data_IF_550379344698
#
_entry.id   IF_550379344698
#
_cell.length_a   1.000
_cell.length_b   1.000
_cell.length_c   1.000
_cell.angle_alpha   90.00
_cell.angle_beta   90.00
_cell.angle_gamma   90.00
#
_symmetry.space_group_name_H-M   'P 1'
#
loop_
_entity.id
_entity.type
_entity.pdbx_description
1 polymer ?
#
# COMPACT_ATOMS: atom_id res chain seq x y z
N UNK A 1 58.13 5.25 17.85
CA UNK A 1 57.91 4.52 18.75
C UNK A 1 56.58 5.81 18.90
N UNK A 2 55.01 4.83 19.04
CA UNK A 2 54.20 5.49 19.27
C UNK A 2 52.94 6.08 18.11
N UNK A 3 52.90 6.25 17.12
CA UNK A 3 51.15 6.94 16.62
C UNK A 3 50.63 6.57 17.11
N UNK A 4 49.36 7.65 17.87
CA UNK A 4 48.29 7.41 17.95
C UNK A 4 46.65 7.86 17.42
N UNK A 5 46.90 6.55 16.95
CA UNK A 5 45.65 6.44 15.94
C UNK A 5 44.52 5.47 15.91
N UNK A 6 44.27 5.15 16.93
CA UNK A 6 43.56 4.32 17.46
C UNK A 6 42.13 4.87 18.75
N UNK A 7 41.66 6.01 18.80
CA UNK A 7 40.74 6.69 18.99
C UNK A 7 39.15 5.67 18.45
N UNK A 8 38.92 5.19 19.86
CA UNK A 8 37.56 4.31 19.42
C UNK A 8 36.45 5.32 18.94
N UNK A 9 35.47 5.32 18.00
CA UNK A 9 34.50 5.87 17.52
C UNK A 9 33.13 5.08 18.00
N UNK A 10 32.64 4.95 19.11
CA UNK A 10 31.78 5.01 19.86
C UNK A 10 30.52 6.12 19.08
N UNK A 11 30.45 6.07 18.17
CA UNK A 11 29.55 7.26 17.29
C UNK A 11 27.99 7.27 17.99
N UNK A 12 27.69 8.63 17.31
CA UNK A 12 26.50 9.19 17.61
C UNK A 12 24.98 8.54 17.37
N UNK A 13 24.84 6.72 17.63
CA UNK A 13 24.02 6.26 17.05
C UNK A 13 22.88 5.50 17.66
N UNK A 14 23.57 5.93 19.36
CA UNK A 14 22.52 5.86 20.30
C UNK A 14 21.29 6.51 20.61
N UNK A 15 21.46 8.17 20.45
CA UNK A 15 20.81 9.37 20.50
C UNK A 15 19.78 9.22 19.57
N UNK A 16 20.02 8.91 18.77
CA UNK A 16 19.62 8.43 17.12
C UNK A 16 17.90 7.54 17.47
N UNK A 17 18.89 6.06 17.58
CA UNK A 17 17.98 4.79 17.54
C UNK A 17 16.79 5.49 19.23
N UNK A 18 17.33 5.87 19.93
CA UNK A 18 16.57 6.71 20.98
C UNK A 18 15.51 7.00 20.68
N UNK A 19 15.37 8.52 19.90
CA UNK A 19 14.57 9.25 19.68
C UNK A 19 13.47 8.29 18.19
N UNK A 20 13.50 7.78 17.55
CA UNK A 20 13.37 6.83 16.84
C UNK A 20 12.20 5.64 17.75
N UNK A 21 12.59 5.51 18.32
CA UNK A 21 11.82 4.27 19.38
C UNK A 21 11.23 4.89 20.52
N UNK A 22 11.63 6.17 20.67
CA UNK A 22 10.15 7.37 21.52
C UNK A 22 9.37 7.23 21.02
N UNK A 23 9.60 7.66 19.57
CA UNK A 23 8.29 8.07 18.41
C UNK A 23 7.45 7.05 17.94
N UNK A 24 8.14 5.98 17.87
CA UNK A 24 7.43 4.66 17.31
C UNK A 24 6.45 3.90 18.58
N UNK A 25 7.17 4.69 20.00
CA UNK A 25 6.57 4.17 21.36
C UNK A 25 5.10 5.07 21.03
N UNK A 26 5.15 6.38 20.88
CA UNK A 26 4.21 7.37 20.87
C UNK A 26 3.10 6.15 20.23
N UNK A 27 3.45 6.49 18.99
CA UNK A 27 2.27 6.06 17.61
C UNK A 27 1.88 4.17 17.89
N UNK A 28 2.59 3.70 18.60
CA UNK A 28 1.89 2.32 19.09
C UNK A 28 1.35 2.58 20.18
N UNK A 29 1.19 3.66 21.27
CA UNK A 29 0.64 3.68 22.30
C UNK A 29 -0.60 4.77 21.83
N UNK A 30 -0.64 5.31 20.80
CA UNK A 30 -1.96 5.79 20.25
C UNK A 30 -2.74 5.03 19.51
N UNK A 31 -1.99 4.16 18.93
CA UNK A 31 -2.68 2.92 18.23
C UNK A 31 -3.47 1.79 19.11
N UNK A 32 -3.16 1.85 20.52
CA UNK A 32 -3.79 0.76 21.38
C UNK A 32 -4.68 1.51 22.01
N UNK A 33 -4.38 2.95 22.48
CA UNK A 33 -5.75 3.40 22.65
C UNK A 33 -6.71 4.16 21.96
N UNK A 34 -6.27 3.70 20.83
CA UNK A 34 -7.27 4.07 19.83
C UNK A 34 -8.28 2.47 19.68
N UNK A 35 -7.78 1.58 19.65
CA UNK A 35 -8.22 0.18 19.69
C UNK A 35 -9.20 -0.05 20.80
N UNK A 36 -8.82 0.62 21.95
CA UNK A 36 -9.79 0.44 23.14
C UNK A 36 -11.32 1.43 23.26
N UNK A 37 -10.98 2.25 22.41
CA UNK A 37 -12.00 3.18 22.76
C UNK A 37 -13.25 3.39 21.18
N UNK A 38 -13.31 2.69 20.64
CA UNK A 38 -13.63 2.10 19.32
C UNK A 38 -14.68 1.14 19.27
N UNK A 39 -15.65 0.92 18.81
CA UNK A 39 -16.56 -0.18 18.32
C UNK A 39 -16.09 -0.84 16.94
N UNK A 40 -17.06 -1.82 16.55
CA UNK A 40 -16.50 -2.43 15.55
C UNK A 40 -17.17 -1.53 13.92
N UNK A 41 -16.37 -1.55 13.51
CA UNK A 41 -16.64 -1.09 11.88
C UNK A 41 -16.76 -1.92 10.61
N UNK A 42 -17.48 -1.59 9.79
CA UNK A 42 -18.54 -2.44 9.00
C UNK A 42 -17.45 -3.51 8.33
N UNK A 43 -16.56 -3.42 8.20
CA UNK A 43 -15.57 -4.51 7.34
C UNK A 43 -15.00 -5.48 8.18
N UNK A 44 -14.87 -4.96 9.34
CA UNK A 44 -14.33 -5.46 10.61
C UNK A 44 -14.17 -6.99 10.81
N UNK A 45 -15.30 -7.10 11.22
CA UNK A 45 -16.48 -8.60 11.28
C UNK A 45 -16.01 -9.62 10.39
N UNK A 46 -15.88 -9.07 9.17
CA UNK A 46 -16.10 -10.14 7.96
C UNK A 46 -14.57 -10.84 7.42
N UNK A 47 -13.80 -8.99 7.76
CA UNK A 47 -12.23 -9.58 7.37
C UNK A 47 -11.90 -10.92 8.35
N UNK A 48 -11.92 -10.74 10.14
CA UNK A 48 -11.89 -11.04 10.94
C UNK A 48 -12.14 -12.50 10.18
N UNK A 49 -13.59 -12.65 10.36
CA UNK A 49 -13.87 -14.19 10.03
C UNK A 49 -13.66 -14.71 8.94
N UNK A 50 -13.21 -13.94 7.61
CA UNK A 50 -12.21 -14.27 6.59
C UNK A 50 -10.81 -14.99 7.22
N UNK A 51 -10.47 -14.03 7.57
CA UNK A 51 -8.99 -14.49 8.28
C UNK A 51 -8.58 -15.95 8.82
N UNK A 52 -9.67 -15.78 9.42
CA UNK A 52 -9.51 -17.07 10.78
C UNK A 52 -10.13 -18.22 9.68
N UNK A 53 -10.89 -18.48 9.06
CA UNK A 53 -11.54 -19.10 8.02
C UNK A 53 -10.49 -19.52 7.00
N UNK A 54 -9.56 -18.69 6.54
CA UNK A 54 -8.65 -18.77 5.88
C UNK A 54 -7.39 -19.90 6.35
N UNK A 55 -6.98 -19.50 7.56
CA UNK A 55 -5.84 -20.07 8.82
C UNK A 55 -6.38 -21.27 9.02
N UNK A 56 -7.79 -21.42 9.26
CA UNK A 56 -8.14 -22.63 9.81
C UNK A 56 -8.69 -23.65 8.82
N UNK A 57 -8.40 -23.38 7.80
CA UNK A 57 -9.66 -24.72 7.01
C UNK A 57 -9.47 -24.48 5.27
N UNK A 58 -8.32 -23.13 4.98
CA UNK A 58 -7.76 -22.87 3.48
C UNK A 58 -9.36 -22.48 2.74
N UNK A 59 -9.89 -21.97 3.09
CA UNK A 59 -11.31 -22.05 2.84
C UNK A 59 -11.28 -19.87 2.58
N UNK A 60 -10.90 -19.64 1.36
CA UNK A 60 -10.43 -18.33 0.77
C UNK A 60 -11.66 -17.85 -0.14
N UNK A 61 -12.99 -18.70 -0.06
CA UNK A 61 -14.57 -18.27 -0.51
C UNK A 61 -14.95 -17.35 0.04
N UNK A 62 -14.80 -16.96 1.59
CA UNK A 62 -15.30 -16.22 3.20
C UNK A 62 -14.64 -14.71 2.43
N UNK A 63 -15.71 -14.10 1.63
CA UNK A 63 -15.23 -12.79 1.42
C UNK A 63 -14.17 -12.48 0.53
N UNK A 64 -14.06 -13.22 -0.41
CA UNK A 64 -13.11 -13.05 -1.24
C UNK A 64 -12.95 -11.40 -2.02
N UNK A 65 -13.69 -10.54 -1.93
CA UNK A 65 -13.26 -8.95 -2.39
C UNK A 65 -11.76 -8.46 -2.24
N UNK A 66 -11.48 -9.04 -0.63
CA UNK A 66 -9.99 -9.05 -0.78
C UNK A 66 -9.25 -9.87 -0.77
N UNK A 67 -7.89 -9.85 -1.21
CA UNK A 67 -6.53 -10.58 -0.97
C UNK A 67 -5.94 -10.83 0.96
N UNK A 68 -5.47 -12.08 0.93
CA UNK A 68 -5.57 -12.61 2.17
C UNK A 68 -4.74 -11.85 3.60
N UNK A 69 -3.79 -11.09 3.22
CA UNK A 69 -2.40 -10.85 3.92
C UNK A 69 -3.26 -10.16 4.99
N UNK A 70 -4.07 -8.86 5.64
CA UNK A 70 -3.74 -8.22 6.21
C UNK A 70 -5.17 -9.25 6.88
N UNK A 71 -6.40 -10.03 6.76
CA UNK A 71 -7.04 -10.67 6.94
C UNK A 71 -6.33 -11.93 8.07
N UNK A 72 -5.25 -12.11 7.03
CA UNK A 72 -4.75 -13.42 7.89
C UNK A 72 -3.63 -13.26 9.18
N UNK A 73 -3.31 -11.61 8.58
CA UNK A 73 -2.33 -11.32 9.79
C UNK A 73 -3.11 -10.65 11.40
N UNK A 74 -4.70 -9.88 10.71
CA UNK A 74 -5.06 -10.31 12.06
C UNK A 74 -6.01 -11.29 12.80
N UNK A 75 -6.00 -12.35 11.94
CA UNK A 75 -6.66 -13.43 12.57
C UNK A 75 -6.00 -14.71 13.27
N UNK A 76 -4.36 -13.99 12.91
CA UNK A 76 -3.40 -15.03 13.48
C UNK A 76 -3.14 -15.51 14.83
N UNK A 77 -3.14 -14.02 15.79
CA UNK A 77 -3.63 -13.94 17.41
C UNK A 77 -4.79 -14.76 17.67
N UNK A 78 -5.46 -14.86 17.01
CA UNK A 78 -6.88 -15.87 17.41
C UNK A 78 -6.85 -17.24 17.39
N UNK A 79 -6.08 -17.62 16.34
CA UNK A 79 -6.01 -19.27 16.67
C UNK A 79 -5.90 -19.84 17.51
N UNK A 80 -4.85 -19.48 18.39
CA UNK A 80 -5.10 -20.07 19.94
C UNK A 80 -6.09 -20.50 20.53
N UNK A 81 -7.56 -19.59 20.15
CA UNK A 81 -8.54 -19.65 21.06
C UNK A 81 -9.42 -20.62 20.50
N UNK A 82 -10.43 -20.94 21.58
CA UNK A 82 -11.58 -21.98 21.24
C UNK A 82 -12.79 -20.84 21.07
N UNK A 83 -12.81 -20.42 20.00
CA UNK A 83 -13.82 -19.47 19.10
C UNK A 83 -15.17 -20.22 19.03
N UNK A 84 -16.51 -19.54 18.94
CA UNK A 84 -17.40 -19.95 18.59
C UNK A 84 -17.42 -19.75 17.29
N UNK A 85 -17.32 -20.34 16.44
CA UNK A 85 -17.45 -20.54 14.67
C UNK A 85 -19.09 -20.74 14.16
N UNK A 86 -19.75 -19.42 14.05
CA UNK A 86 -20.87 -19.89 13.42
C UNK A 86 -20.98 -20.79 12.07
N UNK A 87 -21.27 -21.58 11.49
CA UNK A 87 -21.61 -22.23 10.06
C UNK A 87 -21.76 -21.43 9.08
N UNK A 88 -21.00 -21.64 7.92
CA UNK A 88 -21.29 -20.22 6.85
C UNK A 88 -21.77 -21.44 5.76
N UNK A 89 -23.13 -21.41 5.28
CA UNK A 89 -23.44 -22.35 4.32
C UNK A 89 -22.85 -22.16 3.14
N UNK A 90 -22.69 -23.65 2.10
CA UNK A 90 -22.36 -23.06 0.39
C UNK A 90 -23.78 -22.30 -0.43
N UNK A 91 -23.47 -21.20 -0.62
CA UNK A 91 -24.50 -20.08 -1.73
C UNK A 91 -24.69 -19.15 -0.53
N UNK A 92 -24.17 -18.59 0.50
CA UNK A 92 -23.93 -17.81 0.95
C UNK A 92 -23.73 -16.52 0.60
N UNK A 93 -25.17 -15.32 0.18
CA UNK A 93 -24.83 -13.83 -0.54
C UNK A 93 -23.92 -13.50 0.50
N UNK A 94 -23.36 -12.29 0.42
CA UNK A 94 -22.59 -11.52 0.52
C UNK A 94 -23.09 -10.44 1.90
N UNK A 95 -24.40 -10.39 1.86
CA UNK A 95 -25.23 -9.92 2.59
C UNK A 95 -25.67 -10.78 3.97
N UNK A 96 -25.54 -11.95 3.47
CA UNK A 96 -25.62 -13.29 5.06
C UNK A 96 -23.80 -13.66 5.18
N UNK A 97 -23.01 -13.05 4.37
CA UNK A 97 -22.23 -13.41 4.97
C UNK A 97 -21.17 -12.22 5.96
N UNK A 98 -21.75 -11.38 5.61
CA UNK A 98 -22.04 -10.10 6.97
C UNK A 98 -22.42 -10.37 8.13
N UNK A 99 -23.40 -10.77 8.33
CA UNK A 99 -24.49 -11.25 9.23
C UNK A 99 -23.63 -12.62 10.21
N UNK A 100 -23.40 -13.35 9.29
CA UNK A 100 -22.67 -14.64 9.71
C UNK A 100 -21.38 -14.03 10.79
N UNK A 101 -20.77 -13.50 10.11
CA UNK A 101 -19.58 -12.32 10.42
C UNK A 101 -19.70 -11.46 11.81
N UNK A 102 -20.85 -10.66 11.58
CA UNK A 102 -21.21 -9.94 12.94
C UNK A 102 -21.49 -10.83 14.48
N UNK A 103 -22.35 -11.93 13.80
CA UNK A 103 -22.68 -13.56 14.95
C UNK A 103 -21.33 -14.15 14.93
N UNK A 104 -20.13 -14.48 14.67
CA UNK A 104 -18.96 -15.06 14.90
C UNK A 104 -18.57 -14.03 15.94
N UNK A 105 -18.51 -12.78 15.38
CA UNK A 105 -17.75 -11.59 16.46
C UNK A 105 -18.51 -11.32 18.01
N UNK A 106 -20.03 -11.69 17.53
CA UNK A 106 -20.72 -11.13 19.15
C UNK A 106 -20.94 -12.51 19.53
N UNK A 107 -20.97 -13.78 19.33
CA UNK A 107 -20.90 -14.67 19.85
C UNK A 107 -19.69 -15.42 20.31
N UNK A 108 -19.10 -14.45 20.87
CA UNK A 108 -17.44 -14.93 21.18
C UNK A 108 -16.95 -13.80 22.07
N UNK A 109 -15.71 -12.80 22.64
CA UNK A 109 -15.54 -11.64 23.38
C UNK A 109 -15.15 -11.21 22.32
N UNK A 110 -16.45 -9.90 22.19
CA UNK A 110 -15.95 -9.05 21.01
C UNK A 110 -15.05 -8.37 21.43
N UNK A 111 -14.47 -7.50 22.54
CA UNK A 111 -13.64 -6.55 22.80
C UNK A 111 -12.27 -7.25 22.55
N UNK A 112 -12.31 -8.69 22.90
CA UNK A 112 -10.77 -9.31 23.21
C UNK A 112 -10.31 -9.50 21.88
N UNK A 113 -11.68 -9.85 20.97
CA UNK A 113 -10.65 -10.42 19.75
C UNK A 113 -10.66 -9.42 19.21
N UNK A 114 -11.30 -7.92 18.74
CA UNK A 114 -10.72 -6.74 18.25
C UNK A 114 -9.84 -6.36 18.75
N UNK A 115 -9.62 -6.69 20.00
CA UNK A 115 -8.11 -6.03 20.47
C UNK A 115 -6.89 -6.78 19.91
N UNK A 116 -6.93 -7.93 19.87
CA UNK A 116 -6.14 -8.51 19.38
C UNK A 116 -5.65 -8.38 18.50
N UNK A 117 -6.77 -8.68 17.14
CA UNK A 117 -6.69 -8.34 16.05
C UNK A 117 -6.90 -6.80 15.37
N UNK A 118 -6.46 -5.96 15.97
CA UNK A 118 -6.45 -5.28 15.39
C UNK A 118 -4.87 -4.07 15.91
N UNK A 119 -4.51 -4.78 17.32
CA UNK A 119 -3.16 -4.99 17.40
C UNK A 119 -2.39 -5.53 16.21
N UNK A 120 -2.41 -6.62 15.76
CA UNK A 120 -1.75 -7.48 14.42
C UNK A 120 -1.78 -6.18 13.58
N UNK A 121 -3.13 -5.78 12.94
CA UNK A 121 -2.83 -5.12 11.78
C UNK A 121 -2.42 -3.59 11.90
N UNK A 122 -2.41 -3.26 13.49
CA UNK A 122 -1.74 -2.04 13.40
C UNK A 122 0.02 -1.99 12.94
N UNK A 123 0.38 -2.87 13.27
CA UNK A 123 2.03 -3.46 13.31
C UNK A 123 2.42 -3.16 11.85
N UNK A 124 1.85 -2.90 10.70
CA UNK A 124 1.46 -2.83 9.34
C UNK A 124 1.80 -1.04 8.98
N UNK A 125 0.83 -0.24 10.34
CA UNK A 125 1.24 1.40 10.69
C UNK A 125 2.64 1.25 11.04
N UNK A 126 3.05 0.93 12.38
CA UNK A 126 4.59 0.95 12.56
C UNK A 126 5.60 0.52 11.50
N UNK A 127 5.37 -0.76 10.86
CA UNK A 127 6.32 -1.02 9.37
C UNK A 127 6.08 0.95 8.80
N UNK A 128 5.25 0.65 8.41
CA UNK A 128 5.44 2.05 7.54
C UNK A 128 5.81 3.14 8.41
N UNK A 129 6.31 3.42 9.36
CA UNK A 129 6.72 4.77 10.16
C UNK A 129 8.04 4.39 9.89
N UNK A 130 9.15 3.18 10.32
CA UNK A 130 10.06 2.73 10.22
C UNK A 130 10.46 3.10 9.00
N UNK A 131 9.61 2.45 7.75
CA UNK A 131 9.86 2.69 6.35
C UNK A 131 10.27 3.88 5.99
N UNK A 132 9.31 4.59 6.24
CA UNK A 132 9.75 6.31 6.19
C UNK A 132 10.68 7.10 6.57
N UNK A 133 10.80 6.24 8.09
CA UNK A 133 12.20 7.28 8.51
C UNK A 133 13.28 6.88 7.42
N UNK A 134 13.45 5.34 7.21
CA UNK A 134 14.05 4.60 6.64
C UNK A 134 14.46 5.26 4.91
N UNK A 135 13.51 5.57 4.67
CA UNK A 135 13.46 6.18 2.95
C UNK A 135 13.56 7.63 2.92
N UNK A 136 13.66 8.26 3.90
CA UNK A 136 13.59 9.66 4.10
C UNK A 136 15.24 9.95 4.60
N UNK A 137 15.66 9.26 5.56
CA UNK A 137 16.93 9.06 5.68
C UNK A 137 18.11 9.23 4.71
N UNK A 138 17.76 8.45 3.67
CA UNK A 138 18.51 7.87 2.89
C UNK A 138 18.48 8.47 1.41
N UNK A 139 17.22 9.20 1.45
CA UNK A 139 17.04 9.97 -0.10
C UNK A 139 17.59 11.74 0.70
N UNK A 140 17.04 11.84 1.79
CA UNK A 140 17.42 13.35 2.22
C UNK A 140 18.12 13.39 3.72
N UNK A 141 18.57 12.59 4.23
CA UNK A 141 19.45 12.88 5.52
C UNK A 141 17.81 12.65 6.52
N UNK A 142 19.17 12.36 7.83
CA UNK A 142 18.22 12.03 9.12
C UNK A 142 17.28 13.00 9.43
N UNK A 143 17.30 14.63 9.68
CA UNK A 143 16.77 15.27 9.94
C UNK A 143 15.46 16.06 8.85
N UNK A 144 15.69 15.27 8.01
CA UNK A 144 14.04 15.02 6.99
C UNK A 144 13.49 13.69 7.61
N UNK A 145 14.04 12.65 8.23
CA UNK A 145 13.54 11.51 8.07
C UNK A 145 12.71 11.70 9.56
N UNK A 146 13.50 12.46 10.77
CA UNK A 146 12.83 12.78 11.85
C UNK A 146 11.41 13.62 11.49
N UNK A 147 11.50 14.75 10.48
CA UNK A 147 10.53 15.27 9.97
C UNK A 147 9.25 14.28 9.85
N UNK A 148 9.91 13.44 8.75
CA UNK A 148 9.12 12.16 7.86
C UNK A 148 8.20 11.41 8.76
N UNK A 149 9.04 11.30 9.64
CA UNK A 149 8.45 10.12 10.96
C UNK A 149 7.60 10.96 11.72
N UNK A 150 7.70 12.40 12.36
CA UNK A 150 6.97 12.91 12.96
C UNK A 150 5.57 13.09 12.39
N UNK A 151 5.56 13.13 10.89
CA UNK A 151 4.56 13.70 10.07
C UNK A 151 3.58 12.88 10.29
N UNK A 152 4.39 11.44 9.82
CA UNK A 152 3.14 10.10 9.78
C UNK A 152 3.07 9.53 11.54
N UNK A 153 3.50 9.50 12.52
CA UNK A 153 3.13 9.37 13.69
C UNK A 153 1.98 10.35 13.96
N UNK A 154 1.97 11.69 14.04
CA UNK A 154 1.02 12.55 14.33
C UNK A 154 -0.18 12.49 12.79
N UNK A 155 -0.49 11.79 12.09
CA UNK A 155 -0.89 12.06 10.92
C UNK A 155 -2.44 11.22 11.72
N UNK A 156 -3.83 12.26 11.35
CA UNK A 156 -4.76 11.21 11.76
C UNK A 156 -5.54 10.29 11.23
N UNK A 157 -5.45 10.52 9.57
CA UNK A 157 -6.28 9.47 9.05
C UNK A 157 -5.10 7.98 8.72
N UNK A 158 -3.83 8.00 9.13
CA UNK A 158 -3.10 7.19 9.37
C UNK A 158 -3.70 6.62 10.38
N UNK A 159 -3.34 7.46 11.70
CA UNK A 159 -3.36 6.81 12.95
C UNK A 159 -5.26 6.15 13.12
N UNK A 160 -5.58 7.26 12.47
CA UNK A 160 -7.59 6.30 12.79
C UNK A 160 -7.90 5.15 11.91
N UNK A 161 -7.27 4.91 10.56
CA UNK A 161 -7.12 3.70 9.98
C UNK A 161 -6.62 2.95 10.24
N UNK A 162 -5.07 3.00 10.68
CA UNK A 162 -4.16 1.99 11.38
C UNK A 162 -4.26 0.97 12.14
N UNK A 163 -5.19 1.10 13.30
CA UNK A 163 -5.22 -0.72 13.79
C UNK A 163 -6.64 -1.28 13.57
N UNK A 164 -7.18 -0.49 12.59
CA UNK A 164 -8.94 -1.06 11.79
C UNK A 164 -8.43 -2.45 11.01
N UNK A 165 -9.20 -3.43 11.29
CA UNK A 165 -8.97 -4.64 10.55
C UNK A 165 -9.59 -4.09 9.12
N UNK A 166 -9.00 -3.33 8.29
CA UNK A 166 -9.55 -2.92 6.80
C UNK A 166 -7.99 -2.93 6.16
N UNK A 167 -8.12 -3.21 4.70
CA UNK A 167 -7.09 -3.32 3.71
C UNK A 167 -6.39 -1.64 2.98
N UNK A 168 -6.66 -1.17 3.85
CA UNK A 168 -6.50 0.37 3.09
C UNK A 168 -4.70 0.54 3.86
N UNK A 169 -4.55 0.68 4.93
CA UNK A 169 -3.37 0.68 5.85
C UNK A 169 -2.07 -0.51 5.45
N UNK A 170 -2.60 -1.75 4.97
CA UNK A 170 -1.81 -2.54 4.38
C UNK A 170 -1.13 -2.49 3.05
N UNK A 171 -2.25 -2.03 2.40
CA UNK A 171 -1.68 -1.63 1.18
C UNK A 171 -0.78 -0.35 1.09
N UNK A 172 -0.93 0.69 1.48
CA UNK A 172 -0.07 2.18 2.51
C UNK A 172 1.05 1.70 2.54
N UNK A 173 1.25 0.78 3.50
CA UNK A 173 2.63 0.80 3.77
C UNK A 173 3.26 -0.87 2.42
N UNK A 174 2.64 -1.49 2.15
CA UNK A 174 3.19 -2.53 0.89
C UNK A 174 3.53 -1.77 -0.33
N UNK A 175 2.85 -1.29 -0.45
CA UNK A 175 2.88 0.11 -1.65
C UNK A 175 4.09 1.08 -1.55
N UNK A 176 4.34 1.48 -0.91
CA UNK A 176 5.35 2.26 -0.34
C UNK A 176 6.76 1.73 0.03
N UNK A 177 6.64 0.23 0.24
CA UNK A 177 7.87 -0.34 0.70
C UNK A 177 7.82 -1.54 -1.43
N UNK A 178 7.28 -1.07 -1.56
CA UNK A 178 7.56 -2.03 -2.85
C UNK A 178 8.15 -0.80 -4.26
N UNK A 179 7.78 0.26 -3.58
CA UNK A 179 8.16 1.27 -4.27
C UNK A 179 9.45 1.97 -4.14
N UNK A 180 10.20 1.53 -2.86
CA UNK A 180 11.38 2.01 -1.77
C UNK A 180 12.50 0.95 -1.91
N UNK A 181 11.93 -0.46 -1.99
CA UNK A 181 12.76 -1.63 -2.72
C UNK A 181 12.84 -1.41 -4.05
N UNK A 182 12.15 -0.43 -5.08
CA UNK A 182 12.77 -0.81 -6.14
C UNK A 182 13.75 0.28 -6.37
N UNK A 183 13.46 1.33 -5.83
CA UNK A 183 14.55 2.76 -5.53
C UNK A 183 15.68 2.09 -4.95
N UNK A 184 15.78 1.05 -4.05
CA UNK A 184 16.98 0.88 -3.35
C UNK A 184 17.32 -0.33 -4.50
N UNK A 185 17.07 -0.51 -5.46
CA UNK A 185 17.51 -1.99 -6.58
C UNK A 185 18.20 -0.79 -7.77
N UNK A 186 17.66 0.03 -7.76
CA UNK A 186 17.90 0.67 -9.16
C UNK A 186 19.37 1.94 -9.14
N UNK A 187 18.85 2.21 -7.53
CA UNK A 187 20.11 2.85 -6.86
C UNK A 187 21.87 2.46 -6.80
N UNK A 188 21.43 1.14 -6.42
CA UNK A 188 22.93 0.15 -6.40
C UNK A 188 21.93 -1.21 -6.52
N UNK A 189 21.97 -1.75 -8.31
CA UNK A 189 21.87 -3.28 -8.30
C UNK A 189 22.51 -3.96 -7.75
N UNK A 190 21.87 -5.58 -7.20
CA UNK A 190 21.78 -6.51 -6.66
C UNK A 190 20.79 -7.50 -7.13
N UNK A 191 21.17 -8.85 -6.99
CA UNK A 191 20.13 -9.86 -7.31
C UNK A 191 19.49 -10.12 -5.54
N UNK A 192 20.00 -9.64 -4.21
CA UNK A 192 19.13 -9.24 -3.33
C UNK A 192 18.44 -8.62 -3.05
N UNK A 193 18.40 -7.11 -3.81
CA UNK A 193 17.09 -6.56 -3.64
C UNK A 193 16.63 -6.38 -4.81
N UNK A 194 16.90 -6.86 -5.83
CA UNK A 194 15.61 -7.73 -7.05
C UNK A 194 14.98 -8.67 -6.26
N UNK A 195 15.31 -9.58 -5.46
CA UNK A 195 14.59 -10.47 -4.67
C UNK A 195 13.38 -10.07 -3.46
N UNK A 196 14.11 -8.98 -2.67
CA UNK A 196 13.52 -8.34 -1.82
C UNK A 196 12.53 -7.34 -2.67
N UNK A 197 12.34 -6.62 -3.81
CA UNK A 197 11.14 -5.62 -4.26
C UNK A 197 10.44 -7.20 -4.57
N UNK A 198 10.62 -8.16 -5.60
CA UNK A 198 9.64 -8.93 -6.27
C UNK A 198 8.88 -9.73 -4.58
N UNK A 199 9.65 -9.70 -3.76
CA UNK A 199 8.50 -9.96 -2.67
C UNK A 199 7.96 -9.57 -2.03
N UNK A 200 8.01 -8.31 -1.85
CA UNK A 200 7.46 -7.05 -1.84
C UNK A 200 5.89 -6.33 -2.30
N UNK A 201 6.74 -6.74 -3.69
CA UNK A 201 5.59 -6.44 -4.90
C UNK A 201 4.39 -7.48 -4.55
N UNK A 202 5.19 -8.89 -4.34
CA UNK A 202 3.76 -10.22 -4.11
C UNK A 202 3.22 -9.84 -3.05
N UNK A 203 3.57 -9.52 -1.71
CA UNK A 203 2.87 -8.96 -0.54
C UNK A 203 1.87 -7.94 -1.06
N UNK A 204 2.44 -6.95 -1.66
CA UNK A 204 1.51 -6.05 -1.92
C UNK A 204 0.38 -6.13 -2.62
N UNK A 205 0.46 -7.36 -3.88
CA UNK A 205 -1.04 -7.74 -4.36
C UNK A 205 -1.69 -8.89 -3.03
N UNK A 206 -0.97 -8.93 -2.34
CA UNK A 206 -1.97 -10.21 -1.24
C UNK A 206 -2.24 -9.08 0.25
N UNK A 207 -2.07 -7.59 -0.36
CA UNK A 207 -2.75 -6.67 0.47
C UNK A 207 -4.20 -6.47 0.18
N UNK A 208 -4.02 -6.18 -1.27
CA UNK A 208 -5.46 -5.17 -1.30
C UNK A 208 -5.52 -5.28 -3.26
N UNK A 209 -6.46 -5.39 -4.01
CA UNK A 209 -6.81 -5.70 -4.92
C UNK A 209 -6.03 -4.16 -5.89
N UNK A 210 -6.20 -2.87 -5.34
CA UNK A 210 -5.45 -2.08 -6.23
C UNK A 210 -4.12 -1.59 -6.03
N UNK A 211 -3.64 -2.73 -5.39
CA UNK A 211 -1.87 -2.98 -5.32
C UNK A 211 -1.55 -3.56 -6.68
N UNK A 212 -2.70 -4.09 -7.93
CA UNK A 212 -1.89 -4.26 -9.09
C UNK A 212 -1.09 -2.79 -9.76
N UNK A 213 -1.77 -1.42 -9.22
CA UNK A 213 -1.30 0.03 -9.51
C UNK A 213 0.26 -0.67 -9.39
N UNK A 214 0.81 -1.35 -8.55
CA UNK A 214 2.23 -1.16 -8.47
C UNK A 214 3.00 -1.58 -9.90
N UNK A 215 2.60 -2.29 -10.50
CA UNK A 215 2.91 -2.45 -11.65
C UNK A 215 3.32 -1.11 -12.80
N UNK A 216 2.33 -0.81 -13.06
CA UNK A 216 1.99 0.90 -13.90
C UNK A 216 2.85 1.90 -12.91
N UNK A 217 3.61 1.48 -11.60
CA UNK A 217 4.12 2.27 -11.05
C UNK A 217 5.73 2.32 -11.36
N UNK A 218 6.00 1.04 -11.36
CA UNK A 218 7.29 0.56 -11.63
C UNK A 218 7.44 0.62 -12.83
N UNK A 219 6.98 0.31 -14.13
CA UNK A 219 6.74 0.64 -15.54
C UNK A 219 7.19 2.23 -15.20
N UNK A 220 6.24 3.24 -14.95
CA UNK A 220 6.76 4.54 -15.02
C UNK A 220 7.95 4.91 -14.34
N UNK A 221 8.60 4.36 -13.39
CA UNK A 221 9.61 4.23 -12.67
C UNK A 221 10.78 4.13 -13.66
N UNK A 222 10.46 2.88 -14.22
CA UNK A 222 12.12 2.66 -15.01
C UNK A 222 11.72 3.19 -16.48
N UNK A 223 10.97 3.72 -17.09
CA UNK A 223 10.62 4.49 -17.67
C UNK A 223 11.75 6.06 -17.96
N UNK A 224 11.48 6.35 -16.03
CA UNK A 224 12.16 7.74 -15.50
C UNK A 224 13.37 7.29 -15.12
N UNK A 225 13.73 6.14 -14.90
CA UNK A 225 15.61 5.63 -14.93
C UNK A 225 15.85 6.01 -16.13
N UNK A 226 15.72 5.26 -17.36
CA UNK A 226 15.85 5.35 -18.50
C UNK A 226 16.33 6.87 -18.82
N UNK A 227 15.00 7.61 -18.74
CA UNK A 227 14.84 9.19 -19.22
C UNK A 227 16.26 10.10 -18.45
N UNK A 228 16.53 9.37 -17.17
CA UNK A 228 17.93 10.55 -16.25
C UNK A 228 18.85 9.47 -16.36
N UNK A 229 19.22 8.43 -17.13
CA UNK A 229 20.11 7.72 -17.64
C UNK A 229 20.47 8.76 -19.03
N UNK A 230 19.75 9.13 -19.63
CA UNK A 230 19.96 9.95 -20.83
C UNK A 230 20.38 11.40 -20.89
N UNK A 231 19.98 12.02 -19.31
CA UNK A 231 20.41 13.30 -19.19
C UNK A 231 21.66 13.73 -20.08
N UNK A 232 22.01 14.55 -20.72
CA UNK A 232 23.22 14.53 -21.53
C UNK A 232 24.44 15.48 -20.22
N UNK A 233 25.38 14.09 -19.82
CA UNK A 233 26.31 14.91 -19.16
C UNK A 233 27.02 15.40 -20.52
N UNK A 234 27.86 16.44 -19.89
CA UNK A 234 28.68 17.36 -21.03
C UNK A 234 30.13 16.63 -21.75
N UNK A 235 29.51 15.86 -22.34
CA UNK A 235 30.55 15.06 -23.41
C UNK A 235 30.04 15.03 -24.51
N UNK A 236 30.64 16.16 -24.90
CA UNK A 236 30.06 16.08 -26.66
C UNK A 236 30.15 14.74 -27.70
N UNK A 237 31.39 14.32 -27.45
CA UNK A 237 32.03 13.78 -28.31
C UNK A 237 31.23 11.98 -28.37
N UNK A 238 30.28 11.47 -27.84
CA UNK A 238 29.79 10.37 -27.97
C UNK A 238 28.58 9.78 -29.40
N UNK A 239 29.32 9.11 -29.96
CA UNK A 239 28.53 8.80 -31.55
C UNK A 239 27.29 8.38 -30.79
N UNK A 240 25.82 9.20 -31.64
CA UNK A 240 24.63 8.75 -31.65
C UNK A 240 24.38 7.78 -31.31
N UNK A 241 24.78 6.47 -32.40
CA UNK A 241 24.45 5.58 -32.40
C UNK A 241 25.03 4.47 -30.99
N UNK A 242 26.15 4.86 -30.38
CA UNK A 242 26.90 4.27 -29.02
C UNK A 242 25.98 4.56 -28.04
N UNK A 243 24.82 5.41 -27.84
CA UNK A 243 24.14 6.20 -26.80
C UNK A 243 23.09 5.09 -26.90
N UNK A 244 22.43 5.49 -28.33
CA UNK A 244 21.14 4.50 -28.43
C UNK A 244 21.17 2.93 -27.91
N UNK A 245 22.54 2.71 -28.48
CA UNK A 245 22.72 0.59 -27.52
C UNK A 245 22.73 0.76 -26.38
N UNK A 246 23.35 1.82 -25.61
CA UNK A 246 23.03 1.59 -24.58
C UNK A 246 21.87 1.94 -23.67
N UNK A 247 21.29 2.68 -24.55
CA UNK A 247 19.73 3.40 -23.84
C UNK A 247 18.76 1.72 -24.12
N UNK A 248 19.00 0.82 -25.45
CA UNK A 248 18.29 -0.29 -25.39
C UNK A 248 18.62 -1.28 -24.59
N UNK A 249 20.05 -1.71 -24.41
CA UNK A 249 20.82 -2.38 -23.07
C UNK A 249 20.23 -2.00 -21.88
N UNK A 250 20.04 -0.99 -21.60
CA UNK A 250 19.52 -0.53 -20.08
C UNK A 250 18.19 -0.53 -19.85
N UNK A 251 17.10 -0.43 -20.83
CA UNK A 251 15.62 -0.40 -20.94
C UNK A 251 15.08 -1.97 -21.15
N UNK A 252 16.21 -2.59 -22.20
CA UNK A 252 16.38 -4.35 -22.12
C UNK A 252 16.86 -5.05 -20.48
N UNK A 253 17.65 -4.57 -19.83
CA UNK A 253 18.34 -4.88 -18.43
C UNK A 253 16.43 -4.34 -17.60
N UNK A 254 16.20 -3.72 -17.69
CA UNK A 254 14.92 -2.68 -16.42
C UNK A 254 13.35 -4.10 -17.07
N UNK A 255 13.44 -3.96 -18.26
CA UNK A 255 12.49 -5.10 -18.85
C UNK A 255 12.57 -6.65 -18.44
N UNK A 256 13.71 -6.99 -17.89
CA UNK A 256 13.98 -7.92 -17.65
C UNK A 256 14.00 -8.46 -16.03
N UNK A 257 14.23 -7.07 -15.52
CA UNK A 257 14.23 -6.69 -13.76
C UNK A 257 12.64 -7.03 -13.54
N UNK A 258 11.92 -6.19 -14.41
CA UNK A 258 10.46 -5.71 -14.25
C UNK A 258 9.66 -7.68 -14.29
N UNK A 259 9.89 -8.11 -15.25
CA UNK A 259 10.23 -9.69 -15.60
C UNK A 259 9.97 -10.63 -14.46
N UNK A 260 11.26 -10.24 -13.66
CA UNK A 260 11.83 -11.21 -12.65
C UNK A 260 10.96 -10.78 -12.09
N UNK A 261 10.64 -9.52 -11.09
CA UNK A 261 10.30 -8.95 -10.48
C UNK A 261 8.25 -9.40 -10.35
N UNK A 262 7.75 -9.64 -11.28
CA UNK A 262 6.14 -10.37 -11.47
C UNK A 262 6.36 -11.28 -11.53
N UNK A 263 7.41 -12.52 -11.90
CA UNK A 263 7.42 -14.00 -11.54
C UNK A 263 7.20 -14.12 -9.80
N UNK A 264 8.30 -13.38 -9.73
CA UNK A 264 8.46 -13.61 -7.94
C UNK A 264 7.57 -13.05 -7.09
N UNK A 265 6.80 -12.12 -7.65
CA UNK A 265 5.23 -11.86 -7.03
C UNK A 265 4.47 -12.19 -7.34
N UNK A 266 4.26 -13.27 -8.20
CA UNK A 266 3.07 -14.38 -8.53
C UNK A 266 3.15 -15.23 -7.67
N UNK A 267 4.63 -15.55 -7.42
CA UNK A 267 5.14 -17.01 -6.47
C UNK A 267 5.05 -17.00 -5.27
N UNK A 268 5.14 -15.52 -4.38
CA UNK A 268 4.40 -14.93 -3.36
C UNK A 268 3.14 -15.20 -3.19
N UNK A 269 2.65 -14.14 -4.40
CA UNK A 269 0.89 -14.58 -4.74
C UNK A 269 0.41 -15.66 -4.32
N UNK A 270 0.88 -16.67 -4.94
CA UNK A 270 0.20 -17.87 -4.64
C UNK A 270 0.58 -18.57 -3.29
N UNK A 271 1.75 -18.25 -2.71
CA UNK A 271 2.00 -18.60 -1.19
C UNK A 271 0.94 -18.36 -0.41
N UNK A 272 0.21 -17.20 -0.30
CA UNK A 272 -0.98 -16.44 0.39
C UNK A 272 -2.43 -17.72 0.08
N UNK A 273 -2.70 -18.08 -0.95
CA UNK A 273 -3.34 -19.43 -1.36
C UNK A 273 -3.19 -20.27 -1.05
N UNK A 274 -1.63 -21.02 -0.51
CA UNK A 274 -1.10 -22.03 -0.26
C UNK A 274 -0.73 -22.93 -1.31
N UNK A 275 -1.03 -22.28 -2.65
CA UNK A 275 -0.41 -22.54 -4.04
C UNK A 275 -2.03 -23.38 -4.37
N UNK A 276 -2.89 -22.76 -3.83
CA UNK A 276 -3.94 -23.57 -3.92
C UNK A 276 -5.27 -22.76 -5.13
N UNK A 277 -5.58 -23.36 -6.44
CA UNK A 277 -6.35 -22.81 -7.36
C UNK A 277 -7.92 -22.75 -6.99
N UNK A 278 -8.13 -23.38 -6.21
CA UNK A 278 -9.98 -23.59 -5.77
C UNK A 278 -9.89 -22.74 -4.44
N UNK A 279 -11.12 -22.07 -4.58
CA UNK A 279 -11.38 -21.09 -3.26
C UNK A 279 -11.65 -21.63 -2.26
N UNK A 280 -12.42 -23.09 -2.33
CA UNK A 280 -13.42 -22.91 -1.07
C UNK A 280 -12.54 -24.79 -1.13
N UNK A 281 -12.66 -25.14 0.38
CA UNK A 281 -12.15 -26.26 0.96
C UNK A 281 -13.55 -27.43 0.32
N UNK A 282 -12.77 -29.32 0.39
CA UNK A 282 -13.55 -29.71 0.24
C UNK A 282 -14.87 -30.43 -1.13
N UNK A 283 -14.43 -29.50 -2.20
CA UNK A 283 -14.94 -29.39 -3.50
C UNK A 283 -16.08 -28.43 -3.46
N UNK A 284 -16.24 -27.77 -2.09
CA UNK A 284 -17.44 -26.91 -2.01
C UNK A 284 -16.83 -25.44 -3.36
N UNK A 285 -18.07 -25.12 -4.32
CA UNK A 285 -17.77 -24.30 -5.24
C UNK A 285 -17.97 -22.30 -4.72
N UNK A 286 -17.51 -21.79 -5.45
CA UNK A 286 -17.94 -20.62 -5.68
C UNK A 286 -19.38 -20.51 -6.06
N UNK A 287 -20.25 -19.49 -4.98
CA UNK A 287 -21.51 -18.96 -5.45
C UNK A 287 -21.63 -17.87 -5.90
N UNK A 288 -22.26 -17.49 -6.65
CA UNK A 288 -22.54 -18.22 -8.22
C UNK A 288 -20.65 -18.34 -8.77
N UNK A 289 -20.46 -19.35 -9.55
CA UNK A 289 -18.97 -19.73 -10.15
C UNK A 289 -18.66 -18.08 -10.86
N UNK A 290 -16.73 -18.31 -11.23
CA UNK A 290 -17.43 -16.77 -11.42
C UNK A 290 -17.09 -16.81 -13.13
N UNK A 291 -17.53 -17.66 -13.93
CA UNK A 291 -18.36 -17.09 -14.80
C UNK A 291 -19.66 -16.33 -15.03
N UNK A 292 -20.42 -16.93 -14.44
CA UNK A 292 -21.58 -16.26 -14.12
C UNK A 292 -21.54 -15.02 -13.63
N UNK A 293 -20.27 -14.85 -12.43
CA UNK A 293 -20.33 -14.17 -11.75
C UNK A 293 -20.31 -12.88 -12.75
N UNK A 294 -19.17 -12.49 -13.60
CA UNK A 294 -18.22 -12.07 -14.48
C UNK A 294 -19.51 -11.20 -15.56
N UNK A 295 -20.56 -12.64 -15.78
CA UNK A 295 -21.14 -12.35 -16.73
C UNK A 295 -22.48 -11.22 -16.37
N UNK A 296 -22.87 -11.23 -15.47
CA UNK A 296 -24.07 -10.38 -15.07
C UNK A 296 -25.33 -11.17 -15.13
N UNK A 297 -25.51 -12.29 -15.29
CA UNK A 297 -26.46 -12.62 -15.34
C UNK A 297 -27.52 -12.44 -14.17
N UNK A 298 -27.60 -12.31 -13.13
CA UNK A 298 -28.93 -12.30 -12.35
C UNK A 298 -28.14 -11.00 -10.96
N UNK A 299 -26.82 -9.74 -11.80
CA UNK A 299 -26.14 -8.95 -11.05
C UNK A 299 -25.38 -8.17 -11.95
N UNK A 300 -25.26 -6.50 -11.95
CA UNK A 300 -24.13 -6.12 -12.54
C UNK A 300 -23.33 -6.92 -12.85
N UNK A 301 -22.48 -7.48 -13.97
CA UNK A 301 -21.48 -7.81 -14.37
C UNK A 301 -20.38 -6.78 -15.19
N UNK A 302 -19.22 -7.30 -15.57
CA UNK A 302 -18.09 -6.79 -15.87
C UNK A 302 -18.65 -6.05 -17.17
N UNK A 303 -18.65 -4.92 -17.40
CA UNK A 303 -19.10 -3.99 -18.66
C UNK A 303 -18.45 -4.29 -19.60
N UNK A 304 -17.17 -4.46 -19.29
CA UNK A 304 -15.74 -4.55 -20.39
C UNK A 304 -15.78 -6.02 -20.95
N UNK A 305 -16.06 -6.45 -22.18
CA UNK A 305 -15.76 -7.70 -22.57
C UNK A 305 -14.33 -8.40 -22.35
N UNK A 306 -13.65 -7.13 -22.85
CA UNK A 306 -12.13 -7.74 -23.12
C UNK A 306 -11.47 -7.86 -21.75
N UNK A 307 -11.96 -7.33 -20.69
CA UNK A 307 -11.69 -7.17 -19.40
C UNK A 307 -11.91 -8.33 -18.91
N UNK A 308 -13.33 -8.99 -18.98
CA UNK A 308 -14.17 -10.05 -18.97
C UNK A 308 -13.25 -11.51 -19.23
N UNK A 309 -13.08 -11.17 -20.67
CA UNK A 309 -12.36 -12.35 -21.63
C UNK A 309 -10.77 -12.81 -20.89
N UNK A 310 -9.88 -11.49 -20.44
CA UNK A 310 -8.84 -11.51 -19.62
C UNK A 310 -9.43 -12.28 -18.74
N UNK A 311 -10.00 -11.82 -17.62
CA UNK A 311 -9.92 -12.82 -16.21
C UNK A 311 -10.43 -14.40 -16.53
N UNK A 312 -11.27 -14.39 -17.35
CA UNK A 312 -11.91 -16.28 -17.54
C UNK A 312 -10.25 -16.88 -18.30
N UNK A 313 -9.63 -16.03 -19.28
CA UNK A 313 -8.07 -16.67 -19.51
C UNK A 313 -7.77 -17.11 -18.53
N UNK A 314 -7.04 -16.25 -17.56
CA UNK A 314 -6.83 -16.13 -16.96
C UNK A 314 -6.99 -17.63 -15.48
N UNK A 315 -8.27 -17.12 -15.34
CA UNK A 315 -9.22 -18.38 -14.27
C UNK A 315 -8.92 -20.00 -15.39
N UNK A 316 -9.23 -19.72 -16.73
CA UNK A 316 -8.83 -21.09 -17.24
C UNK A 316 -7.47 -21.76 -17.68
N UNK A 317 -6.74 -20.88 -17.56
CA UNK A 317 -5.57 -21.37 -17.64
C UNK A 317 -4.88 -21.52 -16.10
N UNK A 318 -5.35 -21.20 -15.27
CA UNK A 318 -5.21 -21.08 -13.53
C UNK A 318 -4.40 -20.65 -13.16
N UNK A 319 -4.08 -19.48 -14.12
CA UNK A 319 -2.69 -18.11 -13.70
C UNK A 319 -2.45 -17.60 -12.36
N UNK A 320 -3.74 -17.72 -11.94
CA UNK A 320 -4.33 -16.50 -10.43
C UNK A 320 -5.07 -17.46 -9.59
N UNK A 321 -4.70 -17.60 -8.03
CA UNK A 321 -5.96 -18.38 -7.91
C UNK A 321 -7.83 -18.08 -7.81
N UNK A 322 -8.35 -18.74 -7.75
CA UNK A 322 -9.62 -18.67 -8.12
C UNK A 322 -10.34 -17.33 -7.25
N UNK A 323 -10.09 -17.66 -5.57
CA UNK A 323 -10.41 -16.25 -5.14
C UNK A 323 -10.24 -15.13 -5.61
N UNK A 324 -8.93 -15.04 -5.85
CA UNK A 324 -8.10 -13.97 -6.18
C UNK A 324 -8.35 -12.97 -7.17
N UNK A 325 -9.12 -13.96 -8.44
CA UNK A 325 -9.77 -13.49 -9.38
C UNK A 325 -10.89 -12.99 -9.79
N UNK A 326 -11.66 -13.63 -8.57
CA UNK A 326 -13.05 -13.69 -7.64
C UNK A 326 -13.52 -12.42 -7.48
N UNK A 327 -12.60 -12.00 -6.34
CA UNK A 327 -12.09 -10.76 -5.64
C UNK A 327 -12.28 -9.36 -6.49
N UNK A 328 -11.12 -9.60 -7.41
CA UNK A 328 -10.62 -8.67 -8.53
C UNK A 328 -12.06 -8.60 -9.46
N UNK A 329 -12.75 -8.92 -9.89
CA UNK A 329 -14.37 -9.17 -10.54
C UNK A 329 -14.88 -8.20 -9.77
N UNK A 330 -15.19 -8.63 -8.11
CA UNK A 330 -16.25 -7.80 -6.86
C UNK A 330 -15.51 -6.39 -7.53
N UNK A 331 -14.92 -6.49 -6.72
CA UNK A 331 -13.74 -4.96 -6.87
C UNK A 331 -14.28 -4.27 -7.89
N UNK A 332 -14.30 -4.59 -9.36
CA UNK A 332 -14.46 -4.18 -10.74
C UNK A 332 -15.89 -4.18 -10.55
N UNK A 333 -16.98 -4.87 -10.58
CA UNK A 333 -18.54 -4.66 -10.54
C UNK A 333 -19.15 -3.51 -10.09
N UNK A 334 -17.94 -3.83 -8.42
CA UNK A 334 -18.36 -2.82 -7.28
C UNK A 334 -18.21 -1.27 -7.96
N UNK A 335 -17.21 -0.70 -8.50
CA UNK A 335 -16.64 0.16 -8.73
C UNK A 335 -17.30 1.25 -10.00
N UNK A 336 -17.63 -0.16 -10.34
CA UNK A 336 -18.49 0.65 -11.95
C UNK A 336 -20.34 0.73 -11.49
N UNK A 337 -20.50 0.48 -10.27
CA UNK A 337 -21.93 0.70 -9.66
C UNK A 337 -22.32 1.84 -9.24
N UNK A 338 -23.05 2.27 -9.39
CA UNK A 338 -24.01 3.49 -8.77
C UNK A 338 -24.12 3.32 -7.30
N UNK A 339 -23.02 3.85 -6.80
CA UNK A 339 -23.32 4.17 -5.28
C UNK A 339 -23.17 5.85 -4.84
N UNK A 340 -24.34 6.49 -4.36
CA UNK A 340 -24.36 7.68 -4.01
C UNK A 340 -23.59 8.15 -3.00
N UNK A 341 -22.76 9.57 -3.38
CA UNK A 341 -21.97 10.31 -2.56
C UNK A 341 -22.35 11.70 -1.87
N UNK A 342 -21.83 11.80 -1.27
CA UNK A 342 -22.63 12.81 -0.06
C UNK A 342 -20.84 13.79 0.39
N UNK A 343 -20.88 15.47 -0.53
CA UNK A 343 -19.70 16.10 -0.37
C UNK A 343 -20.91 17.17 -0.35
N UNK A 344 -20.49 18.36 0.70
CA UNK A 344 -20.66 20.19 0.16
C UNK A 344 -22.03 19.85 0.63
N UNK A 345 -22.59 19.25 1.62
CA UNK A 345 -24.54 19.47 1.39
C UNK A 345 -24.91 18.46 0.26
N UNK A 346 -24.65 18.01 -0.67
CA UNK A 346 -25.41 17.75 -1.23
C UNK A 346 -25.20 16.51 -1.69
N UNK A 347 -26.36 15.63 -2.03
CA UNK A 347 -26.15 13.70 -2.33
C UNK A 347 -25.97 13.63 -3.63
N UNK A 348 -25.21 13.02 -4.47
CA UNK A 348 -25.01 12.97 -5.79
C UNK A 348 -25.21 11.43 -6.01
N UNK A 349 -25.44 11.08 -6.83
CA UNK A 349 -26.10 9.94 -7.42
C UNK A 349 -25.13 9.16 -7.78
N UNK A 350 -23.79 9.22 -8.16
CA UNK A 350 -22.45 9.04 -8.45
C UNK A 350 -21.47 9.24 -8.37
N UNK A 351 -20.46 8.78 -8.27
CA UNK A 351 -18.64 9.25 -8.03
C UNK A 351 -18.84 10.43 -8.28
N UNK A 352 -18.00 11.52 -8.10
CA UNK A 352 -17.57 12.60 -8.02
C UNK A 352 -16.23 12.48 -8.40
N UNK A 353 -15.29 12.96 -9.92
CA UNK A 353 -14.37 13.19 -10.01
C UNK A 353 -13.57 14.34 -8.52
N UNK A 354 -13.93 15.73 -8.52
CA UNK A 354 -13.40 15.86 -7.02
C UNK A 354 -13.73 15.94 -5.81
N UNK A 355 -14.46 14.66 -5.56
CA UNK A 355 -14.29 13.82 -4.51
C UNK A 355 -12.84 13.78 -3.41
N UNK A 356 -12.16 13.03 -4.22
CA UNK A 356 -11.25 12.43 -3.81
C UNK A 356 -9.91 13.86 -3.35
N UNK A 357 -9.65 14.99 -4.39
CA UNK A 357 -9.02 16.42 -4.16
C UNK A 357 -9.69 16.98 -2.85
N UNK A 358 -11.15 16.82 -2.90
CA UNK A 358 -11.89 17.81 -2.04
C UNK A 358 -11.77 16.97 -0.13
N UNK A 359 -11.73 15.77 0.00
CA UNK A 359 -11.58 15.02 1.09
C UNK A 359 -10.18 15.21 1.03
N UNK A 360 -9.16 14.65 0.31
CA UNK A 360 -8.15 15.23 0.98
C UNK A 360 -7.59 16.36 1.75
N UNK A 361 -8.31 17.70 0.81
CA UNK A 361 -7.78 18.73 1.44
C UNK A 361 -8.78 18.93 3.16
N UNK A 362 -10.10 18.65 3.09
CA UNK A 362 -10.85 18.55 4.22
C UNK A 362 -10.26 17.87 5.22
N UNK A 363 -9.64 16.35 4.99
CA UNK A 363 -9.21 16.12 6.09
C UNK A 363 -7.96 15.38 6.57
N UNK A 364 -6.93 15.79 5.59
CA UNK A 364 -5.56 16.54 5.85
C UNK A 364 -5.09 17.54 6.97
N UNK A 365 -4.18 17.28 8.19
CA UNK A 365 -4.09 18.47 8.74
C UNK A 365 -3.63 19.91 7.93
N UNK A 366 -3.58 20.90 8.16
CA UNK A 366 -2.93 22.37 8.13
C UNK A 366 -1.59 21.95 7.82
N UNK A 367 -0.81 21.70 9.07
CA UNK A 367 -0.13 21.42 8.99
C UNK A 367 0.92 20.73 8.27
N UNK A 368 0.19 19.54 7.97
CA UNK A 368 0.84 18.37 6.63
C UNK A 368 0.56 19.29 5.39
N UNK A 369 -0.71 19.97 4.97
CA UNK A 369 -0.84 20.66 4.03
C UNK A 369 0.36 21.90 3.42
N UNK A 370 0.57 22.63 4.29
CA UNK A 370 1.29 23.79 4.45
C UNK A 370 3.04 22.98 3.85
N UNK A 371 3.22 22.29 4.97
CA UNK A 371 4.33 21.64 3.84
C UNK A 371 4.66 20.86 2.83
N UNK A 372 3.10 20.03 2.32
CA UNK A 372 3.30 19.90 0.66
C UNK A 372 3.00 21.07 0.22
N UNK A 373 2.84 22.46 0.61
CA UNK A 373 3.02 23.95 -0.69
C UNK A 373 3.89 23.78 0.15
N UNK A 374 5.04 23.81 0.20
CA UNK A 374 5.94 24.08 0.78
C UNK A 374 7.25 23.38 -0.21
N UNK A 375 6.80 22.56 -0.96
CA UNK A 375 7.55 21.47 -2.11
C UNK A 375 7.72 22.25 -2.85
N UNK A 376 6.68 23.80 -3.40
CA UNK A 376 7.15 24.23 -4.25
C UNK A 376 8.16 25.45 -4.48
N UNK A 377 8.51 25.68 -3.01
CA UNK A 377 9.65 26.54 -2.83
C UNK A 377 10.88 25.54 -2.87
N UNK A 378 10.79 24.61 -2.48
CA UNK A 378 12.05 23.93 -3.27
C UNK A 378 12.20 22.91 -4.65
N UNK A 379 11.59 23.54 -5.32
CA UNK A 379 11.74 22.60 -6.40
C UNK A 379 12.99 22.87 -7.34
N UNK A 380 13.59 23.89 -7.22
CA UNK A 380 14.61 24.52 -8.03
C UNK A 380 15.48 23.10 -7.44
N UNK A 381 15.75 22.69 -6.02
CA UNK A 381 16.75 22.09 -5.15
C UNK A 381 16.29 20.74 -5.92
N UNK A 382 14.98 20.32 -5.48
CA UNK A 382 14.40 18.80 -6.08
C UNK A 382 14.90 18.82 -7.65
N UNK A 383 15.01 19.63 -8.45
CA UNK A 383 14.78 19.41 -9.96
C UNK A 383 16.33 19.39 -10.03
N UNK A 384 17.89 20.22 -9.35
CA UNK A 384 18.94 20.13 -9.77
C UNK A 384 19.55 19.16 -8.50
N UNK A 385 18.97 18.74 -7.23
CA UNK A 385 20.16 17.86 -6.44
C UNK A 385 19.55 16.20 -6.36
N UNK A 386 18.11 16.20 -6.36
CA UNK A 386 17.12 15.37 -5.91
C UNK A 386 16.11 14.41 -6.90
N UNK A 387 16.31 14.50 -8.28
CA UNK A 387 15.37 14.82 -9.42
C UNK A 387 14.91 13.24 -9.05
N UNK A 388 15.75 12.34 -8.94
CA UNK A 388 15.68 10.96 -8.78
C UNK A 388 14.63 10.58 -7.79
N UNK A 389 15.07 10.85 -6.91
CA UNK A 389 14.18 10.70 -5.63
C UNK A 389 12.82 11.72 -5.35
N UNK A 390 12.80 13.08 -6.01
CA UNK A 390 11.48 13.00 -6.11
C UNK A 390 10.59 12.79 -7.30
N UNK A 391 11.03 11.87 -8.16
CA UNK A 391 10.53 11.12 -9.32
C UNK A 391 10.07 9.84 -8.39
N UNK A 392 10.90 9.09 -7.57
CA UNK A 392 9.88 7.73 -7.16
C UNK A 392 8.87 8.22 -5.71
N UNK A 393 9.00 9.30 -5.65
CA UNK A 393 7.66 10.27 -4.48
C UNK A 393 6.63 10.66 -5.21
N UNK A 394 6.31 11.25 -6.51
CA UNK A 394 5.78 11.56 -7.29
C UNK A 394 4.81 10.88 -8.21
N UNK A 395 5.98 10.07 -8.89
CA UNK A 395 5.10 9.74 -9.81
C UNK A 395 4.15 8.36 -9.01
N UNK A 396 4.31 7.19 -8.33
CA UNK A 396 3.33 7.22 -7.77
C UNK A 396 2.17 7.82 -7.17
N UNK A 397 2.41 8.86 -6.62
CA UNK A 397 1.29 9.60 -6.31
C UNK A 397 0.61 10.29 -7.25
N UNK A 398 1.24 10.65 -8.13
CA UNK A 398 0.32 11.10 -9.79
C UNK A 398 -0.48 9.87 -10.13
N UNK A 399 0.05 8.62 -10.88
CA UNK A 399 -1.13 7.74 -10.97
C UNK A 399 -2.05 7.19 -9.96
N UNK A 400 -1.83 7.09 -8.62
CA UNK A 400 -2.89 6.85 -7.67
C UNK A 400 -4.07 7.97 -7.67
N UNK A 401 -3.21 9.51 -7.84
CA UNK A 401 -4.66 10.14 -7.57
C UNK A 401 -5.00 10.27 -9.04
N UNK A 402 -4.62 10.29 -10.22
CA UNK A 402 -5.14 9.93 -11.69
C UNK A 402 -6.43 9.06 -11.59
N UNK A 403 -5.82 7.66 -11.17
CA UNK A 403 -6.97 6.79 -10.63
C UNK A 403 -8.18 6.83 -9.98
N UNK A 404 -7.89 7.44 -9.07
CA UNK A 404 -8.92 7.73 -8.24
C UNK A 404 -10.12 9.14 -8.94
N UNK A 405 -9.55 9.67 -9.20
CA UNK A 405 -10.18 11.05 -10.58
C UNK A 405 -11.47 10.00 -11.00
N UNK A 406 -10.96 9.38 -11.82
CA UNK A 406 -11.82 8.48 -12.49
C UNK A 406 -12.61 7.27 -12.00
N UNK A 407 -12.57 6.75 -10.68
CA UNK A 407 -13.34 6.24 -9.89
C UNK A 407 -14.50 6.37 -9.63
N UNK A 408 -15.50 5.74 -9.61
CA UNK A 408 -17.00 6.48 -8.97
C UNK A 408 -16.98 5.73 -7.44
N UNK A 409 -15.93 4.69 -7.19
CA UNK A 409 -16.35 4.62 -5.19
C UNK A 409 -15.98 5.95 -4.36
N UNK A 410 -16.78 6.52 -4.48
CA UNK A 410 -16.54 7.81 -3.19
C UNK A 410 -17.00 8.04 -1.87
N UNK A 411 -16.04 6.82 -1.14
CA UNK A 411 -16.72 6.09 0.02
C UNK A 411 -15.04 6.48 1.45
N UNK A 412 -14.68 7.70 1.14
CA UNK A 412 -13.85 7.98 1.63
C UNK A 412 -12.63 7.95 1.98
N UNK A 413 -11.55 9.24 2.58
CA UNK A 413 -10.21 9.36 2.52
C UNK A 413 -9.72 8.76 2.54
N UNK A 414 -9.77 7.09 3.10
CA UNK A 414 -9.01 6.08 3.40
C UNK A 414 -8.24 4.99 1.75
N UNK A 415 -9.60 5.91 1.03
CA UNK A 415 -8.71 5.13 -0.16
C UNK A 415 -7.53 5.75 -1.30
N UNK A 416 -7.02 7.55 -0.39
CA UNK A 416 -6.22 7.70 -0.82
C UNK A 416 -4.86 7.30 0.16
N UNK A 417 -5.33 6.73 1.37
CA UNK A 417 -4.04 6.79 2.07
C UNK A 417 -2.49 6.21 1.34
N UNK A 418 -2.34 5.64 0.03
CA UNK A 418 -1.61 5.17 -0.17
C UNK A 418 -0.57 6.44 -0.73
N UNK A 419 -1.30 7.58 -1.30
CA UNK A 419 -0.05 8.92 -1.08
C UNK A 419 0.40 9.70 0.08
N UNK A 420 -0.01 9.27 1.09
CA UNK A 420 0.28 10.08 2.22
C UNK A 420 1.52 10.25 2.89
N UNK A 421 2.43 8.72 2.89
CA UNK A 421 3.65 8.36 2.80
C UNK A 421 4.70 8.79 2.17
N UNK A 422 4.17 8.88 0.85
CA UNK A 422 5.60 9.53 -0.63
C UNK A 422 5.14 11.10 -0.05
N UNK A 423 4.26 11.98 -0.34
CA UNK A 423 3.95 12.86 0.29
C UNK A 423 4.69 13.78 1.55
N UNK A 424 4.63 12.83 2.41
CA UNK A 424 5.35 12.88 3.96
C UNK A 424 6.69 12.94 3.74
N UNK A 425 7.41 12.08 2.99
CA UNK A 425 8.87 11.97 3.19
C UNK A 425 9.51 13.05 1.80
N UNK A 426 8.54 13.22 0.70
CA UNK A 426 8.80 14.55 -0.13
C UNK A 426 8.35 15.97 0.68
N UNK A 427 7.66 16.24 1.52
CA UNK A 427 7.48 17.35 1.98
C UNK A 427 8.33 17.68 3.17
N UNK A 428 8.98 16.70 3.77
CA UNK A 428 9.86 16.28 4.80
C UNK A 428 11.11 16.79 4.60
N UNK A 429 11.53 16.23 3.44
CA UNK A 429 12.53 16.38 2.03
C UNK A 429 12.77 17.77 1.81
N UNK A 430 11.64 18.92 1.48
CA UNK A 430 11.89 19.49 1.09
C UNK A 430 11.69 20.56 1.87
N UNK A 431 11.21 20.96 2.79
CA UNK A 431 11.11 21.86 3.98
C UNK A 431 12.50 21.48 4.58
N UNK A 432 13.51 20.73 5.22
CA UNK A 432 14.71 20.11 5.83
C UNK A 432 15.89 20.70 4.70
N UNK A 433 15.59 20.87 3.19
CA UNK A 433 16.76 21.25 2.34
C UNK A 433 16.24 22.99 2.64
N UNK A 434 15.41 23.56 2.81
CA UNK A 434 14.88 24.80 2.78
C UNK A 434 15.72 25.47 3.89
N UNK A 435 15.04 24.49 5.10
CA UNK A 435 15.89 25.14 6.29
C UNK A 435 17.56 24.81 6.71
N UNK A 436 17.94 24.13 6.00
CA UNK A 436 19.50 24.17 5.60
C UNK A 436 20.14 25.04 5.08
N UNK A 437 19.58 25.67 4.05
CA UNK A 437 19.85 26.75 3.09
C UNK A 437 19.66 28.71 3.87
N UNK A 438 18.80 28.72 4.60
CA UNK A 438 18.36 29.58 5.29
C UNK A 438 17.88 30.19 6.37
N UNK A 439 18.01 30.37 7.62
CA UNK A 439 17.55 30.40 8.69
C UNK A 439 16.15 30.78 8.85
N UNK A 440 15.32 31.80 8.01
CA UNK A 440 13.79 31.89 7.92
C UNK A 440 13.56 30.73 7.40
N UNK A 441 13.53 29.86 6.51
CA UNK A 441 12.87 28.73 6.42
C UNK A 441 13.27 27.68 7.66
N UNK A 442 14.39 27.57 8.31
CA UNK A 442 14.57 26.77 9.37
C UNK A 442 13.08 27.29 10.35
N UNK A 443 13.14 28.68 10.56
CA UNK A 443 11.78 29.40 11.66
C UNK A 443 10.39 28.68 10.97
N UNK A 444 10.66 28.77 9.53
CA UNK A 444 9.01 28.23 9.15
C UNK A 444 8.91 27.11 9.27
N UNK A 445 9.71 26.03 9.25
CA UNK A 445 9.81 24.53 9.05
C UNK A 445 9.70 23.98 10.61
N UNK A 446 10.09 24.99 11.58
CA UNK A 446 10.07 25.01 13.38
C UNK A 446 9.19 25.05 13.40
#
# INVERSE_FOLDING_TARGET
MNDPSHRNRTGPHIPLLGAVLLLGGVMAAELALSVRQQAQTWDEAYHLLAGYRYLQAADYGINPEHPPLVKTLAALPLIPLQLNVPHVPQGTSKREGFAAARKFLYSNDADALLFRARLAAGILALVLALLVFEAASRMFGVGAAFLALGLVVFEPNLLGHGPLVTTDVGLTCCLFAAVYSFHRYTTQPSTRKLVECGLVVGITLAAKHSGVLVFPILGLLAIAEILLAFRPKSDPTGSSGKRMRLALRHAARLGGTLLLISLIALVVLWAFYAFRFSARPDGLEMTPPLAEYISGVNAPGIKNPIVARLIMGLHDARLLPESYLYGFSDVLIVSEGHRPAFLFGTLYPEGQWFYFPAVFIIKSTLGFLLLVVLVMFAIKILRTEKLRESLYLLLPVGLYVATSLTSKLNVGVRHLLPIYPFLAVLAAGAAWNLAKRNRRWATAVA
#
